data_IF_127700245998
#
_entry.id   IF_127700245998
#
_cell.length_a   1.000
_cell.length_b   1.000
_cell.length_c   1.000
_cell.angle_alpha   90.00
_cell.angle_beta   90.00
_cell.angle_gamma   90.00
#
_symmetry.space_group_name_H-M   'P 1'
#
loop_
_entity.id
_entity.type
_entity.pdbx_description
1 polymer ?
#
# COMPACT_ATOMS: atom_id res chain seq x y z
N UNK A 1 -12.41 9.83 -7.05
CA UNK A 1 -13.51 9.28 -7.76
C UNK A 1 -13.66 7.42 -7.62
N UNK A 2 -12.86 6.85 -7.99
CA UNK A 2 -12.98 5.39 -8.47
C UNK A 2 -12.82 4.54 -7.09
N UNK A 3 -12.16 5.46 -5.26
CA UNK A 3 -11.60 4.69 -4.30
C UNK A 3 -13.09 5.07 -3.70
N UNK A 4 -13.87 6.31 -4.03
CA UNK A 4 -15.18 6.37 -3.33
C UNK A 4 -15.71 5.61 -3.65
N UNK A 5 -16.31 5.25 -4.96
CA UNK A 5 -17.15 4.17 -5.28
C UNK A 5 -17.18 2.92 -5.42
N UNK A 6 -15.65 2.57 -4.71
CA UNK A 6 -15.40 1.36 -4.51
C UNK A 6 -16.00 1.15 -2.97
N UNK A 7 -15.02 2.72 -1.90
CA UNK A 7 -15.29 2.00 -0.64
C UNK A 7 -17.14 2.28 -0.48
N UNK A 8 -17.75 3.07 -0.89
CA UNK A 8 -19.53 3.08 -0.82
C UNK A 8 -19.87 1.74 -1.34
N UNK A 9 -19.96 1.50 -2.43
CA UNK A 9 -20.72 0.42 -2.91
C UNK A 9 -20.31 -0.58 -3.82
N UNK A 10 -18.88 -1.27 -3.01
CA UNK A 10 -18.24 -2.17 -3.44
C UNK A 10 -17.42 -2.43 -4.58
N UNK A 11 -16.16 -3.08 -4.58
CA UNK A 11 -15.88 -3.57 -5.84
C UNK A 11 -16.31 -3.82 -7.40
N UNK A 12 -17.45 -4.50 -6.84
CA UNK A 12 -18.62 -4.87 -8.28
C UNK A 12 -18.82 -3.39 -8.49
N UNK A 13 -19.18 -2.26 -8.48
CA UNK A 13 -20.03 -1.22 -8.92
C UNK A 13 -18.58 -0.55 -9.79
N UNK A 14 -16.93 -1.13 -9.26
CA UNK A 14 -16.23 -0.37 -10.27
C UNK A 14 -16.16 -0.72 -11.36
N UNK A 15 -16.78 0.17 -12.70
CA UNK A 15 -16.53 0.27 -14.19
C UNK A 15 -16.41 1.40 -14.74
N UNK A 16 -15.93 1.54 -15.75
CA UNK A 16 -15.06 3.22 -16.57
C UNK A 16 -16.03 3.53 -16.66
N UNK A 17 -17.31 3.23 -17.06
CA UNK A 17 -18.62 3.46 -17.22
C UNK A 17 -19.10 4.41 -15.83
N UNK A 18 -19.49 3.87 -15.12
CA UNK A 18 -19.57 4.46 -13.88
C UNK A 18 -18.44 5.20 -13.41
N UNK A 19 -17.41 5.51 -13.15
CA UNK A 19 -16.51 6.57 -13.34
C UNK A 19 -16.57 7.36 -14.16
N UNK A 20 -17.11 7.29 -15.57
CA UNK A 20 -16.79 8.46 -16.40
C UNK A 20 -18.50 8.95 -15.77
N UNK A 21 -19.42 8.47 -15.58
CA UNK A 21 -20.72 9.24 -15.59
C UNK A 21 -20.35 9.97 -14.20
N UNK A 22 -19.80 9.25 -13.28
CA UNK A 22 -19.12 10.28 -11.56
C UNK A 22 -18.39 11.13 -12.13
N UNK A 23 -18.00 11.44 -13.26
CA UNK A 23 -16.89 12.60 -13.36
C UNK A 23 -17.50 13.79 -14.07
N UNK A 24 -18.49 13.54 -14.69
CA UNK A 24 -18.96 14.37 -15.22
C UNK A 24 -18.63 15.03 -17.18
N UNK A 25 -17.58 13.83 -17.15
CA UNK A 25 -17.19 14.08 -18.64
C UNK A 25 -18.56 13.60 -19.43
N UNK A 26 -18.59 14.66 -20.83
CA UNK A 26 -19.06 14.12 -21.73
C UNK A 26 -18.81 13.25 -22.68
N UNK A 27 -17.27 12.99 -22.96
CA UNK A 27 -16.95 12.16 -23.96
C UNK A 27 -16.93 10.73 -23.57
N UNK A 28 -18.03 10.04 -23.94
CA UNK A 28 -18.06 8.49 -23.71
C UNK A 28 -16.92 7.84 -23.69
N UNK A 29 -15.94 8.09 -24.61
CA UNK A 29 -14.77 7.20 -24.77
C UNK A 29 -13.66 7.71 -24.23
N UNK A 30 -13.54 8.35 -23.64
CA UNK A 30 -12.13 8.92 -22.59
C UNK A 30 -12.00 7.88 -21.54
N UNK A 31 -12.44 7.35 -21.12
CA UNK A 31 -12.39 6.60 -19.85
C UNK A 31 -11.48 5.09 -20.25
N UNK A 32 -12.67 4.75 -21.39
CA UNK A 32 -11.96 3.42 -22.59
C UNK A 32 -10.39 3.70 -22.64
N UNK A 33 -10.21 4.72 -23.52
CA UNK A 33 -9.14 5.91 -24.42
C UNK A 33 -8.07 5.48 -23.17
N UNK A 34 -8.42 5.96 -22.35
CA UNK A 34 -7.14 6.68 -20.93
C UNK A 34 -6.92 4.98 -19.94
N UNK A 35 -7.90 4.13 -19.89
CA UNK A 35 -7.51 3.26 -18.63
C UNK A 35 -7.64 1.58 -19.55
N UNK A 36 -8.51 1.73 -20.73
CA UNK A 36 -8.41 0.74 -21.33
C UNK A 36 -9.33 -0.38 -21.02
N UNK A 37 -9.19 -1.12 -20.00
CA UNK A 37 -9.76 -1.69 -19.13
C UNK A 37 -10.25 -1.50 -17.07
N UNK A 38 -10.64 -2.58 -16.82
CA UNK A 38 -10.86 -2.08 -15.35
C UNK A 38 -9.56 -2.58 -14.67
N UNK A 39 -8.65 -3.41 -14.87
CA UNK A 39 -7.27 -3.65 -14.20
C UNK A 39 -6.23 -2.16 -13.96
N UNK A 40 -6.77 -1.75 -15.59
CA UNK A 40 -6.09 -0.47 -15.90
C UNK A 40 -6.85 0.29 -15.65
N UNK A 41 -7.63 0.75 -15.21
CA UNK A 41 -8.19 1.96 -14.04
C UNK A 41 -7.67 1.23 -12.60
N UNK A 42 -7.74 0.59 -12.24
CA UNK A 42 -6.61 0.00 -10.88
C UNK A 42 -5.78 0.61 -10.77
N UNK A 43 -4.80 0.07 -11.89
CA UNK A 43 -3.51 0.31 -12.03
C UNK A 43 -3.01 2.13 -11.57
N UNK A 44 -4.52 2.80 -13.00
CA UNK A 44 -3.75 4.15 -12.35
C UNK A 44 -3.91 4.42 -11.04
N UNK A 45 -5.09 4.35 -10.70
CA UNK A 45 -5.23 4.46 -9.21
C UNK A 45 -4.39 4.39 -8.36
N UNK A 46 -3.68 3.38 -8.12
CA UNK A 46 -2.57 2.83 -7.59
C UNK A 46 -1.57 3.88 -7.79
N UNK A 47 -0.79 3.96 -9.06
CA UNK A 47 0.09 4.70 -9.48
C UNK A 47 0.05 5.92 -9.48
N UNK A 48 -1.11 6.72 -8.65
CA UNK A 48 -1.53 7.79 -8.75
C UNK A 48 -1.12 8.02 -6.96
N UNK A 49 -1.78 7.18 -6.59
CA UNK A 49 -1.52 7.61 -5.30
C UNK A 49 -0.07 6.93 -4.27
N UNK A 50 0.58 5.87 -5.21
CA UNK A 50 2.04 5.08 -4.77
C UNK A 50 3.29 6.13 -4.94
N UNK A 51 2.99 7.00 -6.02
CA UNK A 51 4.29 7.68 -6.82
C UNK A 51 4.44 8.87 -5.44
N UNK A 52 3.30 9.16 -4.56
CA UNK A 52 4.12 10.68 -3.64
C UNK A 52 4.74 9.22 -2.10
N UNK A 53 4.33 8.22 -2.05
CA UNK A 53 4.45 7.09 -0.95
C UNK A 53 5.80 6.62 -1.51
N UNK A 54 5.80 6.67 -2.72
CA UNK A 54 7.21 6.05 -3.22
C UNK A 54 8.36 6.95 -3.31
N UNK A 55 8.14 8.12 -3.16
CA UNK A 55 9.41 9.44 -2.81
C UNK A 55 9.55 9.72 -2.04
N UNK A 56 8.44 9.60 -0.53
CA UNK A 56 8.73 9.71 0.68
C UNK A 56 9.62 8.22 1.19
N UNK A 57 9.51 7.45 0.55
CA UNK A 57 10.32 6.20 1.19
C UNK A 57 11.64 6.21 0.25
N UNK A 58 12.03 6.55 -0.58
CA UNK A 58 13.20 6.97 -1.32
C UNK A 58 14.02 7.53 -0.27
N UNK A 59 13.37 8.45 0.17
CA UNK A 59 14.10 10.25 1.08
C UNK A 59 14.78 9.46 2.25
N UNK A 60 13.54 8.58 2.89
CA UNK A 60 13.51 7.89 4.01
C UNK A 60 14.98 6.97 4.16
N UNK A 61 14.88 5.89 2.72
CA UNK A 61 16.20 4.89 2.74
C UNK A 61 16.81 6.12 1.95
N UNK A 62 17.30 6.58 1.55
CA UNK A 62 18.43 7.33 1.10
C UNK A 62 19.02 7.68 2.59
N UNK A 63 18.76 8.27 3.57
CA UNK A 63 18.66 8.86 4.77
C UNK A 63 19.38 8.31 5.80
N UNK A 64 18.71 6.35 5.26
CA UNK A 64 19.21 5.14 6.23
C UNK A 64 20.69 5.11 5.47
N UNK A 65 20.77 4.96 4.27
CA UNK A 65 22.03 4.72 4.02
C UNK A 65 23.45 5.90 4.09
N UNK A 66 22.96 6.80 4.33
CA UNK A 66 23.88 7.96 4.77
C UNK A 66 23.96 7.93 6.65
N UNK A 67 23.47 7.00 7.01
CA UNK A 67 23.88 7.32 8.56
C UNK A 67 24.67 5.54 8.85
N UNK A 68 25.66 6.41 9.50
CA UNK A 68 27.15 5.37 9.86
C UNK A 68 26.90 4.09 10.90
N UNK A 69 25.61 4.22 11.33
CA UNK A 69 25.25 2.83 12.14
C UNK A 69 24.69 2.02 11.38
N UNK A 70 24.80 2.40 10.42
CA UNK A 70 23.53 1.34 9.31
C UNK A 70 22.27 1.15 9.34
N UNK A 71 21.44 1.00 8.87
CA UNK A 71 19.76 1.08 9.22
C UNK A 71 19.11 -0.08 10.23
N UNK A 72 18.45 0.22 11.27
CA UNK A 72 17.97 -0.60 11.98
C UNK A 72 17.10 -1.16 11.63
N UNK A 73 16.35 -2.32 12.43
CA UNK A 73 14.94 -2.98 12.05
C UNK A 73 13.78 -2.40 11.58
N UNK A 74 13.82 -1.24 12.92
CA UNK A 74 12.81 -0.45 13.33
C UNK A 74 12.66 0.46 12.19
N UNK A 75 14.10 1.29 11.58
CA UNK A 75 13.76 2.52 10.65
C UNK A 75 12.98 1.77 9.18
N UNK A 76 13.96 0.33 9.18
CA UNK A 76 13.70 -0.39 7.97
C UNK A 76 12.08 -0.36 7.21
N UNK A 77 10.90 -0.52 8.70
CA UNK A 77 9.94 -0.81 8.72
C UNK A 77 9.05 0.20 8.94
N UNK A 78 9.69 1.62 9.40
CA UNK A 78 9.47 2.60 9.28
C UNK A 78 9.16 2.97 7.66
N UNK A 79 10.19 2.99 7.11
CA UNK A 79 10.16 3.48 5.49
C UNK A 79 9.26 2.81 4.87
N UNK A 80 8.83 1.56 4.94
CA UNK A 80 7.91 0.46 4.64
C UNK A 80 6.73 0.89 4.89
N UNK A 81 6.31 1.11 5.58
CA UNK A 81 4.71 1.57 6.58
C UNK A 81 4.47 2.49 6.37
N UNK A 82 4.74 4.07 6.84
CA UNK A 82 4.53 5.12 6.78
C UNK A 82 4.51 5.94 6.16
N UNK A 83 5.30 5.92 4.73
CA UNK A 83 4.89 6.50 3.62
C UNK A 83 3.05 6.05 3.06
N UNK A 84 2.58 4.68 3.39
CA UNK A 84 1.60 3.98 2.97
C UNK A 84 0.36 4.57 4.01
N UNK A 85 0.33 4.71 4.96
CA UNK A 85 -0.04 5.42 6.42
C UNK A 85 -0.40 7.06 5.57
N UNK A 86 0.13 7.22 5.35
CA UNK A 86 0.01 9.12 4.91
C UNK A 86 -0.54 9.11 3.98
N UNK A 87 0.24 8.32 2.69
CA UNK A 87 -0.57 8.40 1.32
C UNK A 87 -2.28 7.58 1.31
N UNK A 88 -2.67 7.20 2.59
CA UNK A 88 -4.00 6.77 2.51
C UNK A 88 -4.72 7.27 4.00
N UNK A 89 -4.78 7.12 4.86
CA UNK A 89 -5.16 7.58 6.25
C UNK A 89 -4.84 8.74 6.65
N UNK A 90 -3.48 9.31 6.35
CA UNK A 90 -2.98 10.79 6.36
C UNK A 90 -3.74 12.13 5.53
N UNK A 91 -4.11 10.96 4.76
CA UNK A 91 -4.85 12.39 3.27
C UNK A 91 -6.05 12.56 4.14
N UNK A 92 -6.56 13.72 4.16
CA UNK A 92 -8.28 14.17 4.21
C UNK A 92 -9.28 13.59 3.26
N UNK A 93 -9.74 12.78 3.91
CA UNK A 93 -10.93 12.20 2.98
C UNK A 93 -10.75 11.16 1.86
N UNK A 94 -9.59 10.44 1.97
CA UNK A 94 -9.04 9.45 1.50
C UNK A 94 -10.15 8.18 1.40
N UNK A 95 -10.14 7.27 0.81
CA UNK A 95 -11.28 5.95 0.57
C UNK A 95 -9.86 5.14 -0.16
N UNK A 96 -8.37 5.39 0.08
CA UNK A 96 -7.68 4.26 -0.89
C UNK A 96 -7.08 3.47 -0.30
N UNK A 97 -7.25 3.70 1.64
CA UNK A 97 -6.99 1.69 2.38
C UNK A 97 -7.76 1.49 2.00
N UNK A 98 -9.22 1.53 1.98
CA UNK A 98 -10.44 0.54 1.68
C UNK A 98 -11.08 0.35 0.32
N UNK A 99 -10.48 0.93 -0.86
CA UNK A 99 -9.82 0.37 -2.16
C UNK A 99 -8.76 -0.62 -1.87
N UNK A 100 -8.00 -0.02 -1.84
CA UNK A 100 -6.88 -1.23 -1.66
C UNK A 100 -7.06 -2.74 -0.73
N UNK A 101 -7.61 -2.78 -0.06
CA UNK A 101 -8.19 -4.16 0.38
C UNK A 101 -9.34 -4.71 -0.05
N UNK A 102 -10.17 -4.26 -0.93
CA UNK A 102 -11.06 -4.77 -1.54
C UNK A 102 -10.73 -5.48 -3.07
N UNK A 103 -9.20 -4.59 -3.31
CA UNK A 103 -8.49 -4.81 -4.73
C UNK A 103 -7.72 -5.58 -4.53
N UNK A 104 -7.04 -5.73 -3.30
CA UNK A 104 -5.89 -6.85 -2.81
C UNK A 104 -7.08 -8.36 -2.70
N UNK A 105 -8.21 -8.62 -2.27
CA UNK A 105 -8.98 -9.64 -2.46
C UNK A 105 -9.55 -10.65 -3.34
N UNK A 106 -9.53 -9.26 -4.37
CA UNK A 106 -10.23 -9.43 -5.85
C UNK A 106 -9.19 -10.45 -6.46
N UNK A 107 -9.43 -11.56 -6.80
CA UNK A 107 -8.17 -12.53 -7.97
C UNK A 107 -8.42 -12.22 -9.02
N UNK A 108 -8.90 -11.31 -9.86
CA UNK A 108 -8.82 -10.45 -10.70
C UNK A 108 -8.27 -9.46 -11.12
N UNK A 109 -8.12 -8.41 -9.98
CA UNK A 109 -7.70 -7.51 -9.65
C UNK A 109 -6.56 -7.24 -8.70
N UNK A 110 -6.13 -8.03 -8.54
CA UNK A 110 -4.58 -8.23 -7.33
C UNK A 110 -3.96 -7.98 -8.12
N UNK A 111 -3.72 -8.95 -9.25
CA UNK A 111 -2.17 -8.19 -9.68
C UNK A 111 -1.68 -6.95 -9.77
N UNK A 112 -2.20 -6.01 -10.26
CA UNK A 112 -1.38 -4.71 -10.21
C UNK A 112 -0.81 -4.82 -8.88
N UNK A 113 -1.73 -4.76 -7.76
CA UNK A 113 -1.26 -4.68 -6.30
C UNK A 113 0.00 -5.28 -6.20
N UNK A 114 -0.06 -6.43 -6.39
CA UNK A 114 0.99 -7.24 -5.96
C UNK A 114 2.50 -6.85 -7.21
N UNK A 115 1.97 -6.52 -7.97
CA UNK A 115 2.92 -5.91 -9.41
C UNK A 115 3.61 -4.59 -8.57
N UNK A 116 2.86 -3.81 -7.59
CA UNK A 116 3.13 -2.64 -7.34
C UNK A 116 4.02 -2.70 -5.97
N UNK A 117 3.61 -3.90 -5.30
CA UNK A 117 4.59 -4.26 -4.17
C UNK A 117 6.12 -4.75 -4.35
N UNK A 118 5.93 -5.41 -5.64
CA UNK A 118 7.63 -5.97 -6.13
C UNK A 118 8.12 -5.34 -6.91
N UNK A 119 7.97 -3.51 -6.83
CA UNK A 119 8.80 -2.69 -7.70
C UNK A 119 8.74 -1.59 -6.73
N UNK A 120 9.91 -1.07 -7.68
CA UNK A 120 10.49 0.68 -6.94
C UNK A 120 11.10 0.63 -5.78
N UNK A 121 11.08 1.69 -4.70
CA UNK A 121 11.45 1.62 -3.43
C UNK A 121 10.69 0.67 -2.87
N UNK A 122 9.75 0.10 -2.81
CA UNK A 122 9.15 -0.70 -1.78
C UNK A 122 9.04 -2.48 -1.80
N UNK A 123 9.75 -2.68 -2.79
CA UNK A 123 10.80 -3.71 -3.69
C UNK A 123 12.25 -3.80 -2.50
N UNK A 124 12.87 -2.76 -2.78
CA UNK A 124 14.28 -1.66 -2.17
C UNK A 124 13.63 -2.27 -0.49
N UNK A 125 13.07 -1.75 0.16
CA UNK A 125 12.45 -2.00 1.62
C UNK A 125 12.48 -3.00 1.72
N UNK A 126 11.56 -3.51 0.67
CA UNK A 126 11.41 -5.54 1.18
C UNK A 126 12.28 -6.43 1.12
N UNK A 127 13.79 -5.83 0.59
CA UNK A 127 14.74 -6.35 0.57
C UNK A 127 15.80 -6.12 1.81
N UNK A 128 15.68 -4.75 1.62
CA UNK A 128 16.72 -4.27 2.75
C UNK A 128 16.35 -5.19 4.47
N UNK A 129 15.01 -5.31 4.40
CA UNK A 129 14.22 -6.12 6.13
C UNK A 129 14.46 -7.77 5.51
N UNK A 130 14.21 -8.37 4.55
CA UNK A 130 14.78 -9.68 4.27
C UNK A 130 16.08 -10.14 4.91
N UNK A 131 17.07 -8.99 4.47
CA UNK A 131 18.70 -9.23 4.92
C UNK A 131 18.76 -8.81 6.07
N UNK A 132 18.73 -7.16 6.98
CA UNK A 132 18.55 -7.56 8.21
C UNK A 132 17.18 -8.57 9.25
N UNK A 133 16.51 -9.28 8.57
CA UNK A 133 15.78 -9.95 9.64
C UNK A 133 16.40 -11.52 10.30
N UNK A 134 16.44 -11.98 10.83
CA UNK A 134 17.13 -13.17 11.58
C UNK A 134 17.01 -14.69 11.27
N UNK A 135 15.67 -14.34 10.46
CA UNK A 135 15.11 -15.60 9.65
C UNK A 135 15.53 -15.93 8.22
N UNK A 136 15.40 -17.52 8.12
CA UNK A 136 15.95 -17.70 6.64
C UNK A 136 15.30 -17.16 5.54
N UNK A 137 15.82 -16.33 4.77
CA UNK A 137 15.40 -15.88 3.84
C UNK A 137 14.03 -16.06 3.23
N UNK A 138 13.60 -17.17 2.78
CA UNK A 138 12.26 -17.67 2.43
C UNK A 138 11.46 -17.23 3.20
N UNK A 139 11.46 -17.77 4.75
CA UNK A 139 10.26 -17.00 5.77
C UNK A 139 10.64 -15.84 5.91
N UNK A 140 11.36 -15.14 5.91
CA UNK A 140 11.85 -13.41 5.59
C UNK A 140 10.78 -12.58 5.02
N UNK A 141 10.71 -13.29 3.32
CA UNK A 141 10.26 -12.90 2.24
C UNK A 141 8.81 -12.99 2.66
N UNK A 142 8.09 -14.46 3.02
CA UNK A 142 6.44 -14.06 3.38
C UNK A 142 6.18 -13.77 4.49
N UNK A 143 6.91 -13.18 5.19
CA UNK A 143 6.64 -12.30 6.58
C UNK A 143 6.67 -10.76 6.13
N UNK A 144 7.54 -10.63 5.29
CA UNK A 144 7.03 -9.01 4.74
C UNK A 144 5.79 -9.12 3.67
N UNK A 145 6.00 -9.76 3.18
CA UNK A 145 4.13 -10.23 1.85
C UNK A 145 3.10 -10.04 3.35
N UNK A 146 3.54 -10.46 4.57
CA UNK A 146 2.27 -10.57 5.74
C UNK A 146 2.04 -9.29 6.16
N UNK A 147 3.26 -8.75 6.40
CA UNK A 147 3.63 -7.24 7.04
C UNK A 147 2.46 -6.87 5.68
N UNK A 148 2.74 -6.29 4.63
CA UNK A 148 1.89 -5.77 3.65
C UNK A 148 0.45 -5.50 3.54
N UNK A 149 0.42 -7.37 3.76
CA UNK A 149 -1.19 -7.57 3.69
C UNK A 149 -1.77 -7.14 5.38
N UNK A 150 -0.98 -7.25 6.67
CA UNK A 150 -1.51 -6.83 7.85
C UNK A 150 -1.99 -5.28 7.61
N UNK A 151 -0.55 -4.18 7.11
CA UNK A 151 -1.01 -2.78 6.98
C UNK A 151 -1.83 -2.70 6.39
N UNK A 152 -2.23 -3.22 5.05
CA UNK A 152 -3.53 -2.88 4.11
C UNK A 152 -4.21 -3.11 4.65
N UNK A 153 -4.92 -4.31 5.43
CA UNK A 153 -6.47 -4.48 6.22
C UNK A 153 -6.31 -3.40 7.03
N UNK A 154 -5.62 -3.65 7.89
CA UNK A 154 -5.55 -2.61 9.32
C UNK A 154 -5.54 -0.64 8.73
N UNK A 155 -4.83 -0.22 7.71
CA UNK A 155 -5.13 0.90 7.15
C UNK A 155 -6.59 0.51 6.59
N UNK A 156 -7.44 -0.16 6.02
CA UNK A 156 -8.68 0.14 5.60
C UNK A 156 -9.78 0.05 6.72
N UNK A 157 -9.48 -0.81 8.05
CA UNK A 157 -10.49 -0.34 9.17
C UNK A 157 -9.97 0.92 9.99
N UNK A 158 -8.87 1.72 9.82
CA UNK A 158 -8.40 2.37 10.41
C UNK A 158 -9.39 3.80 9.80
N UNK A 159 -8.80 3.60 8.54
CA UNK A 159 -9.88 4.82 7.82
C UNK A 159 -11.61 4.55 7.52
N UNK A 160 -11.96 3.62 7.80
CA UNK A 160 -13.30 3.44 8.09
C UNK A 160 -14.04 3.79 9.68
N UNK A 161 -13.09 3.82 10.20
CA UNK A 161 -13.43 4.73 11.91
C UNK A 161 -12.79 6.02 12.13
N UNK A 162 -11.83 6.15 11.28
CA UNK A 162 -11.33 8.01 11.33
C UNK A 162 -10.21 8.05 12.38
N UNK A 163 -9.47 7.09 12.73
CA UNK A 163 -8.29 6.83 13.51
C UNK A 163 -7.33 7.85 13.21
N UNK A 164 -6.67 8.20 13.74
CA UNK A 164 -5.69 8.94 14.22
C UNK A 164 -4.33 8.52 13.48
N UNK A 165 -3.57 9.01 12.26
CA UNK A 165 -2.80 8.38 11.18
C UNK A 165 -1.30 7.93 12.15
N UNK A 166 -1.37 9.07 13.33
CA UNK A 166 0.27 9.24 14.02
C UNK A 166 -0.08 7.81 14.75
N UNK A 167 -1.15 7.49 15.85
CA UNK A 167 -1.31 6.36 16.27
C UNK A 167 -1.31 5.09 15.56
N UNK A 168 -2.20 5.11 14.64
CA UNK A 168 -1.94 3.87 13.47
C UNK A 168 -0.44 3.63 13.27
N UNK A 169 -0.22 4.81 12.94
CA UNK A 169 0.98 4.52 12.10
C UNK A 169 2.02 3.65 13.11
N UNK A 170 2.31 3.99 14.31
CA UNK A 170 3.34 3.44 15.48
C UNK A 170 2.68 1.86 15.80
N UNK A 171 1.62 1.80 15.79
CA UNK A 171 0.50 0.71 16.34
C UNK A 171 1.38 -0.50 14.76
N UNK A 172 1.13 0.29 13.85
CA UNK A 172 1.63 -0.83 12.70
C UNK A 172 3.43 -1.24 12.81
N UNK A 173 4.11 -0.18 13.18
CA UNK A 173 5.02 -0.46 12.98
C UNK A 173 5.56 -1.78 13.97
N UNK A 174 5.30 -1.22 15.34
CA UNK A 174 5.64 -2.68 16.34
C UNK A 174 4.93 -3.52 16.02
N UNK A 175 3.66 -3.67 15.91
CA UNK A 175 3.07 -5.19 14.95
C UNK A 175 4.07 -5.84 14.24
N UNK A 176 4.46 -4.98 12.83
CA UNK A 176 5.27 -5.35 11.83
C UNK A 176 6.57 -5.80 12.34
N UNK A 177 7.56 -5.27 13.49
CA UNK A 177 8.89 -5.75 14.21
C UNK A 177 8.17 -7.02 14.73
N UNK A 178 7.67 -6.74 15.73
CA UNK A 178 6.68 -7.86 15.77
C UNK A 178 6.70 -9.48 15.56
N UNK A 179 6.36 -9.80 14.24
CA UNK A 179 6.13 -10.08 12.71
C UNK A 179 6.97 -10.76 12.36
N UNK A 180 8.26 -9.83 12.27
CA UNK A 180 9.36 -9.89 11.29
C UNK A 180 10.40 -10.39 12.15
N UNK A 181 10.59 -10.54 13.52
CA UNK A 181 11.46 -10.95 14.63
C UNK A 181 10.80 -12.17 15.46
N UNK A 182 9.92 -12.65 15.06
CA UNK A 182 9.40 -14.02 15.55
C UNK A 182 10.29 -14.87 14.90
N UNK A 183 10.90 -15.32 16.08
CA UNK A 183 11.81 -16.51 15.87
C UNK A 183 10.71 -17.78 15.45
N UNK A 184 10.21 -18.47 14.58
CA UNK A 184 9.64 -19.45 14.46
C UNK A 184 10.08 -20.87 15.23
N UNK A 185 11.09 -21.09 15.66
CA UNK A 185 11.59 -22.02 16.63
C UNK A 185 11.37 -21.79 18.47
N UNK A 186 10.57 -20.94 18.50
CA UNK A 186 10.67 -20.60 19.67
C UNK A 186 9.30 -20.76 20.36
#
# INVERSE_FOLDING_TARGET
MAEQLVAERGLAALSLRQVQELSGQANKSAAQYHFGSRSGLVEAVIDARMSTADASRRALLSALAENTDGPTPRRLVEALVLPFVEASIGTPGSRYARFMAQVLLDPGLAAPVWSHYRAGSLREAGALLVEACPLPSTTARARVDQVMSLVTVTLAFAEARGRDPALVGEELVDASLALLELDPGR
#
